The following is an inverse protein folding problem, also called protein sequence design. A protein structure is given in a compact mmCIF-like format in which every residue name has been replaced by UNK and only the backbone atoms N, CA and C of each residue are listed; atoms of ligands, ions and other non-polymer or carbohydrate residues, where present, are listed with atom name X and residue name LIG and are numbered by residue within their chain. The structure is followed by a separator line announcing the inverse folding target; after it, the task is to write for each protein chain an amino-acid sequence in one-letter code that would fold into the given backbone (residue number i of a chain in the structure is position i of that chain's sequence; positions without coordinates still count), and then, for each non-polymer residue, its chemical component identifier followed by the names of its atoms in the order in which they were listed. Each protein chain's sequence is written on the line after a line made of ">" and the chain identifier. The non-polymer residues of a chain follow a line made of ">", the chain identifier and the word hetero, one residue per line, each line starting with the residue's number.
data_IF_255429772800
#
_entry.id   IF_255429772800
#
_cell.length_a   1.000
_cell.length_b   1.000
_cell.length_c   1.000
_cell.angle_alpha   90.00
_cell.angle_beta   90.00
_cell.angle_gamma   90.00
#
_symmetry.space_group_name_H-M   'P 1'
#
loop_
_entity.id
_entity.type
_entity.pdbx_description
1 polymer ?
#
# COMPACT_ATOMS: atom_id res chain seq x y z
N UNK A 1 -36.92 -85.48 -36.21
CA UNK A 1 -36.30 -84.37 -36.63
C UNK A 1 -36.17 -83.42 -35.66
N UNK A 2 -35.15 -82.57 -34.80
CA UNK A 2 -35.71 -82.07 -34.46
C UNK A 2 -34.09 -80.95 -34.42
N UNK A 3 -34.41 -80.03 -34.86
CA UNK A 3 -33.29 -78.93 -34.99
C UNK A 3 -32.87 -77.86 -33.75
N UNK A 4 -31.85 -78.27 -33.31
CA UNK A 4 -31.02 -77.37 -31.86
C UNK A 4 -30.45 -76.35 -32.46
N UNK A 5 -31.10 -75.08 -32.06
CA UNK A 5 -30.53 -73.98 -32.30
C UNK A 5 -29.49 -73.30 -31.47
N UNK A 6 -28.46 -73.20 -31.76
CA UNK A 6 -27.27 -73.24 -30.68
C UNK A 6 -27.24 -71.32 -31.12
N UNK A 7 -27.56 -70.65 -29.90
CA UNK A 7 -27.48 -68.96 -29.83
C UNK A 7 -25.99 -68.85 -29.63
N UNK A 8 -25.02 -68.22 -29.83
CA UNK A 8 -23.74 -67.64 -29.95
C UNK A 8 -24.10 -66.53 -28.79
N UNK A 9 -23.24 -66.34 -27.89
CA UNK A 9 -23.73 -65.66 -26.62
C UNK A 9 -22.23 -64.55 -27.10
N UNK A 10 -21.90 -63.71 -27.90
CA UNK A 10 -20.88 -62.74 -28.01
C UNK A 10 -20.76 -62.21 -26.16
N UNK A 11 -19.44 -62.85 -26.04
CA UNK A 11 -18.78 -62.16 -25.05
C UNK A 11 -17.53 -60.65 -25.16
N UNK A 12 -18.06 -59.68 -25.25
CA UNK A 12 -17.60 -58.49 -25.23
C UNK A 12 -15.93 -58.41 -23.78
N UNK A 13 -15.02 -58.61 -24.83
CA UNK A 13 -13.93 -58.53 -23.86
C UNK A 13 -13.59 -57.30 -22.94
N UNK A 14 -13.81 -57.40 -21.76
CA UNK A 14 -13.76 -56.21 -20.43
C UNK A 14 -12.58 -55.86 -20.46
N UNK A 15 -11.42 -55.88 -21.00
CA UNK A 15 -10.32 -55.80 -21.10
C UNK A 15 -9.82 -54.25 -21.56
N UNK A 16 -10.50 -54.04 -22.94
CA UNK A 16 -10.15 -52.83 -23.89
C UNK A 16 -10.74 -51.48 -23.07
N UNK A 17 -11.89 -51.70 -21.87
CA UNK A 17 -11.96 -50.66 -21.17
C UNK A 17 -11.48 -50.34 -20.08
N UNK A 18 -10.56 -50.85 -19.49
CA UNK A 18 -9.52 -51.22 -17.93
C UNK A 18 -8.55 -49.91 -18.45
N UNK A 19 -8.07 -49.71 -19.88
CA UNK A 19 -6.62 -49.08 -20.39
C UNK A 19 -7.13 -47.58 -20.04
N UNK A 20 -8.60 -47.35 -20.36
CA UNK A 20 -9.11 -45.53 -20.97
C UNK A 20 -9.00 -45.52 -19.43
N UNK A 21 -9.85 -46.01 -18.57
CA UNK A 21 -10.62 -45.73 -17.23
C UNK A 21 -9.17 -45.03 -16.34
N UNK A 22 -7.94 -46.06 -16.22
CA UNK A 22 -7.06 -45.47 -16.42
C UNK A 22 -6.17 -44.46 -16.52
N UNK A 23 -6.01 -44.29 -17.40
CA UNK A 23 -5.82 -43.10 -18.24
C UNK A 23 -6.16 -41.72 -17.60
N UNK A 24 -7.79 -41.97 -17.49
CA UNK A 24 -8.63 -40.55 -17.27
C UNK A 24 -8.46 -40.45 -15.83
N UNK A 25 -8.30 -41.52 -15.05
CA UNK A 25 -7.90 -41.37 -13.50
C UNK A 25 -6.61 -40.95 -13.09
N UNK A 26 -5.47 -41.40 -14.33
CA UNK A 26 -4.46 -40.60 -13.86
C UNK A 26 -4.37 -38.76 -14.40
N UNK A 27 -4.97 -38.85 -15.40
CA UNK A 27 -5.18 -37.25 -15.82
C UNK A 27 -5.39 -36.21 -14.99
N UNK A 28 -6.94 -36.61 -14.24
CA UNK A 28 -7.13 -35.91 -12.88
C UNK A 28 -6.78 -35.93 -11.68
N UNK A 29 -5.55 -36.87 -11.20
CA UNK A 29 -4.77 -36.50 -10.86
C UNK A 29 -3.10 -35.73 -10.63
N UNK A 30 -3.04 -35.89 -11.62
CA UNK A 30 -2.19 -34.81 -12.18
C UNK A 30 -2.68 -33.11 -12.37
N UNK A 31 -3.97 -32.87 -12.76
CA UNK A 31 -4.38 -31.82 -12.83
C UNK A 31 -4.69 -30.79 -11.50
N UNK A 32 -5.10 -32.28 -10.10
CA UNK A 32 -5.31 -31.51 -8.71
C UNK A 32 -3.82 -31.31 -7.85
N UNK A 33 -2.79 -32.18 -9.07
CA UNK A 33 -1.85 -32.03 -8.13
C UNK A 33 -1.14 -30.55 -8.48
N UNK A 34 -1.02 -30.20 -10.08
CA UNK A 34 -0.50 -28.80 -10.17
C UNK A 34 -1.43 -27.44 -9.81
N UNK A 35 -2.79 -27.80 -9.56
CA UNK A 35 -3.71 -27.01 -9.17
C UNK A 35 -3.05 -26.98 -7.25
N UNK A 36 -2.77 -27.41 -7.10
CA UNK A 36 -2.08 -27.45 -5.16
C UNK A 36 -0.60 -26.44 -5.32
N UNK A 37 0.00 -26.97 -6.60
CA UNK A 37 1.27 -26.46 -6.65
C UNK A 37 1.02 -25.36 -7.12
N UNK A 38 -0.05 -24.48 -7.95
CA UNK A 38 0.13 -23.20 -8.35
C UNK A 38 -0.72 -22.19 -6.91
N UNK A 39 -1.30 -23.14 -6.31
CA UNK A 39 -1.97 -22.29 -4.98
C UNK A 39 -0.66 -21.29 -4.01
N UNK A 40 0.39 -22.91 -3.91
CA UNK A 40 1.64 -22.50 -2.82
C UNK A 40 2.29 -21.60 -3.75
N UNK A 41 2.62 -21.60 -4.81
CA UNK A 41 3.24 -20.55 -5.72
C UNK A 41 2.71 -19.23 -5.26
N UNK A 42 1.67 -18.97 -5.96
CA UNK A 42 0.93 -17.74 -5.85
C UNK A 42 0.67 -17.26 -4.39
N UNK A 43 0.58 -17.93 -3.53
CA UNK A 43 1.11 -17.27 -2.15
C UNK A 43 2.13 -16.48 -1.69
N UNK A 44 2.96 -17.59 -2.16
CA UNK A 44 4.70 -17.02 -2.01
C UNK A 44 4.60 -15.89 -2.89
N UNK A 45 4.42 -15.58 -4.21
CA UNK A 45 4.85 -14.39 -5.28
C UNK A 45 3.96 -13.19 -4.39
N UNK A 46 2.58 -13.48 -4.06
CA UNK A 46 2.06 -12.36 -3.63
C UNK A 46 2.20 -11.65 -2.50
N UNK A 47 2.92 -12.22 -1.68
CA UNK A 47 3.74 -12.44 -0.62
C UNK A 47 5.21 -11.32 -0.71
N UNK A 48 5.76 -11.90 -1.39
CA UNK A 48 7.18 -11.04 -1.94
C UNK A 48 6.94 -10.09 -2.63
N UNK A 49 5.99 -9.59 -3.78
CA UNK A 49 5.52 -8.52 -3.97
C UNK A 49 5.27 -7.79 -3.26
N UNK A 50 4.37 -7.38 -2.11
CA UNK A 50 4.12 -6.72 -1.07
C UNK A 50 5.43 -6.18 -0.48
N UNK A 51 6.27 -7.15 -0.29
CA UNK A 51 7.20 -6.17 0.20
C UNK A 51 8.27 -4.91 -0.94
N UNK A 52 7.87 -4.87 -1.96
CA UNK A 52 8.30 -3.97 -3.29
C UNK A 52 7.88 -2.96 -3.28
N UNK A 53 5.93 -3.71 -3.50
CA UNK A 53 5.03 -2.47 -3.83
C UNK A 53 5.31 -1.15 -2.75
N UNK A 54 5.51 0.05 -2.99
CA UNK A 54 5.75 1.02 -3.02
C UNK A 54 6.96 1.49 -2.82
N UNK A 55 8.19 0.95 -2.87
CA UNK A 55 9.32 1.53 -2.84
C UNK A 55 9.58 1.96 -3.94
N UNK A 56 9.28 1.91 -5.49
CA UNK A 56 9.80 2.13 -6.30
C UNK A 56 9.01 3.49 -6.34
N UNK A 57 8.29 3.66 -6.21
CA UNK A 57 6.66 5.26 -5.65
C UNK A 57 7.33 6.03 -4.48
N UNK A 58 8.51 5.41 -3.31
CA UNK A 58 8.57 6.14 -2.63
C UNK A 58 9.63 6.81 -3.18
N UNK A 59 10.71 5.92 -3.79
CA UNK A 59 11.73 6.45 -4.65
C UNK A 59 12.12 7.76 -5.61
N UNK A 60 10.38 7.33 -6.30
CA UNK A 60 10.37 8.98 -7.41
C UNK A 60 9.97 9.95 -6.83
N UNK A 61 8.99 9.63 -5.61
CA UNK A 61 8.30 10.90 -5.05
C UNK A 61 8.98 11.33 -4.66
N UNK A 62 8.99 12.94 -5.09
CA UNK A 62 9.38 14.11 -4.69
C UNK A 62 7.97 15.36 -3.75
N UNK A 63 8.63 15.74 -2.52
CA UNK A 63 8.06 16.83 -1.98
C UNK A 63 8.88 17.46 -1.47
N UNK A 64 8.41 18.91 -1.44
CA UNK A 64 9.28 20.09 -1.07
C UNK A 64 8.80 20.68 0.39
N UNK A 65 9.23 21.39 0.97
CA UNK A 65 8.74 22.57 1.56
C UNK A 65 8.32 23.82 1.69
N UNK A 66 8.18 24.21 0.66
CA UNK A 66 7.99 26.05 0.41
C UNK A 66 8.00 26.76 1.34
N UNK A 67 7.49 26.85 2.33
CA UNK A 67 7.09 27.21 3.71
C UNK A 67 6.82 26.86 5.14
N UNK A 68 7.27 27.18 6.52
CA UNK A 68 7.20 26.58 7.65
C UNK A 68 6.88 27.82 8.59
N UNK A 69 5.37 27.87 9.09
CA UNK A 69 5.80 29.50 9.78
C UNK A 69 4.33 29.06 10.71
N UNK A 70 4.90 29.56 11.97
CA UNK A 70 4.04 29.87 13.17
C UNK A 70 3.37 31.21 13.35
N UNK A 71 2.03 30.54 13.34
CA UNK A 71 1.29 31.70 13.48
C UNK A 71 0.47 32.15 14.89
N UNK A 72 0.87 32.83 15.71
CA UNK A 72 -0.03 33.21 16.53
C UNK A 72 -1.15 33.81 16.38
N UNK A 73 -2.30 33.06 16.96
CA UNK A 73 -3.19 33.03 17.02
C UNK A 73 -3.30 33.89 18.40
N UNK A 74 -3.87 35.08 18.50
CA UNK A 74 -4.09 35.67 19.49
C UNK A 74 -5.30 35.19 19.96
N UNK A 75 -6.16 34.47 20.98
CA UNK A 75 -7.40 34.09 21.70
C UNK A 75 -8.04 35.76 22.16
N UNK A 76 -9.31 35.10 21.15
CA UNK A 76 -10.18 36.76 21.59
C UNK A 76 -11.39 35.96 22.87
N UNK A 77 -10.27 35.37 23.50
CA UNK A 77 -10.95 34.81 25.06
C UNK A 77 -9.99 34.68 25.65
N UNK A 78 -10.39 34.83 26.92
CA UNK A 78 -10.18 35.18 28.51
C UNK A 78 -9.86 33.77 28.51
N UNK A 79 -8.70 32.69 28.27
CA UNK A 79 -8.40 31.48 29.29
C UNK A 79 -7.50 30.26 28.77
N UNK A 80 -6.68 30.64 27.39
CA UNK A 80 -5.67 29.93 27.09
C UNK A 80 -4.67 30.46 26.85
N UNK A 81 -3.22 29.89 27.06
CA UNK A 81 -2.20 30.08 26.68
C UNK A 81 -2.22 30.05 25.16
N UNK A 82 -1.31 31.12 24.38
CA UNK A 82 -1.09 31.59 23.52
C UNK A 82 -1.61 30.13 22.29
N UNK A 83 -2.45 30.01 21.57
CA UNK A 83 -2.72 29.26 20.44
C UNK A 83 -1.56 29.39 19.57
N UNK A 84 -0.87 28.77 19.17
CA UNK A 84 -0.19 28.73 17.68
C UNK A 84 -0.68 27.71 17.28
N UNK A 85 -0.86 28.08 15.71
CA UNK A 85 -1.06 27.10 14.67
C UNK A 85 -0.17 27.60 13.67
N UNK A 86 0.62 26.15 13.34
CA UNK A 86 1.85 26.21 12.74
C UNK A 86 1.61 26.00 11.08
N UNK A 87 1.88 26.76 9.88
CA UNK A 87 1.08 26.51 8.60
C UNK A 87 2.19 25.73 8.01
N UNK A 88 2.38 24.88 7.18
CA UNK A 88 3.10 24.52 6.34
C UNK A 88 2.97 24.07 4.96
N UNK A 89 3.63 24.60 3.80
CA UNK A 89 2.92 24.69 2.41
C UNK A 89 4.41 23.70 2.02
N UNK A 90 3.51 22.67 1.70
CA UNK A 90 4.22 21.33 0.81
C UNK A 90 3.46 21.39 -0.44
N UNK A 91 4.92 21.25 -1.21
CA UNK A 91 4.80 21.29 -2.43
C UNK A 91 5.21 19.74 -3.02
N UNK A 92 4.30 19.53 -4.03
CA UNK A 92 4.99 17.68 -4.72
C UNK A 92 5.68 18.43 -5.83
N UNK A 93 6.98 18.23 -6.33
CA UNK A 93 7.25 18.38 -7.53
C UNK A 93 6.86 17.14 -8.31
N UNK A 94 7.08 16.07 -7.94
CA UNK A 94 7.43 14.23 -9.05
C UNK A 94 6.93 13.47 -8.31
N UNK A 95 6.92 12.17 -9.28
CA UNK A 95 6.65 10.96 -8.52
C UNK A 95 4.96 10.44 -9.20
N UNK A 96 4.71 9.07 -9.48
CA UNK A 96 3.99 8.50 -9.84
C UNK A 96 3.07 7.84 -8.84
N UNK A 97 3.54 7.89 -7.61
CA UNK A 97 3.11 7.59 -6.26
C UNK A 97 1.61 7.73 -5.82
N UNK A 98 0.57 6.89 -5.25
CA UNK A 98 -0.44 7.57 -4.71
C UNK A 98 0.01 7.82 -3.39
N UNK A 99 0.26 9.22 -2.51
CA UNK A 99 0.41 9.70 -1.26
C UNK A 99 -0.61 9.05 -0.59
N UNK A 100 -0.97 8.23 0.40
CA UNK A 100 -2.07 8.00 1.75
C UNK A 100 -2.16 9.22 2.56
N UNK A 101 -0.82 9.26 2.63
CA UNK A 101 -0.65 10.65 3.34
C UNK A 101 0.76 11.29 4.13
N UNK A 102 0.70 12.48 4.49
CA UNK A 102 2.37 12.98 4.34
C UNK A 102 2.37 13.22 5.75
N UNK A 103 3.35 12.69 6.45
CA UNK A 103 3.93 12.61 7.79
C UNK A 103 4.35 13.71 8.33
N UNK A 104 4.41 14.21 9.75
CA UNK A 104 5.28 15.42 9.47
C UNK A 104 5.71 15.32 11.11
N UNK A 105 7.41 15.49 11.14
CA UNK A 105 8.19 15.27 12.40
C UNK A 105 8.76 16.51 12.85
N UNK A 106 8.30 16.98 14.22
CA UNK A 106 9.16 18.46 14.67
C UNK A 106 10.07 17.77 15.35
N UNK A 107 11.17 18.12 15.51
CA UNK A 107 12.13 17.77 15.93
C UNK A 107 12.50 16.08 16.15
N UNK A 108 12.09 15.75 15.26
CA UNK A 108 11.99 13.82 15.06
C UNK A 108 10.68 13.33 16.32
N UNK A 109 9.86 14.19 16.39
CA UNK A 109 8.51 13.58 17.10
C UNK A 109 7.09 13.62 15.98
N UNK A 110 6.63 12.51 16.08
CA UNK A 110 5.43 12.80 14.97
C UNK A 110 4.37 13.42 15.49
N UNK A 111 4.39 14.75 14.57
CA UNK A 111 2.98 15.61 14.48
C UNK A 111 2.03 15.76 13.91
N UNK A 112 0.73 15.53 14.18
CA UNK A 112 -0.61 15.14 13.58
C UNK A 112 -0.69 17.19 12.68
N UNK A 113 -0.54 16.97 11.24
CA UNK A 113 -1.17 18.18 10.54
C UNK A 113 -2.52 17.74 10.04
N UNK A 114 -3.63 19.08 9.31
CA UNK A 114 -4.52 18.79 9.01
C UNK A 114 -4.13 19.24 7.60
N UNK A 115 -4.35 19.09 6.68
CA UNK A 115 -4.72 19.42 5.30
C UNK A 115 -4.86 18.57 3.94
N UNK A 116 -5.19 18.68 3.13
CA UNK A 116 -5.53 17.96 1.77
C UNK A 116 -4.05 17.50 0.81
N UNK A 117 -4.09 16.64 0.19
CA UNK A 117 -2.84 16.03 -0.17
C UNK A 117 -2.34 16.80 -1.43
N UNK A 118 -1.29 17.14 -1.72
CA UNK A 118 -0.92 18.34 -3.49
C UNK A 118 -0.71 17.15 -4.12
N UNK A 119 -1.39 17.34 -5.72
CA UNK A 119 -1.02 16.79 -7.24
C UNK A 119 0.48 17.29 -7.22
N UNK A 120 0.60 16.54 -8.49
CA UNK A 120 2.12 17.22 -9.11
C UNK A 120 1.74 18.32 -9.69
N UNK A 121 2.80 19.48 -9.03
CA UNK A 121 3.42 20.85 -9.35
C UNK A 121 2.43 21.54 -8.59
N UNK A 122 1.39 21.19 -7.63
CA UNK A 122 0.77 21.78 -6.64
C UNK A 122 1.35 22.14 -5.69
N UNK A 123 0.89 23.15 -5.01
CA UNK A 123 1.06 23.21 -3.62
C UNK A 123 0.04 23.38 -2.37
N UNK A 124 -0.03 22.72 -1.62
CA UNK A 124 -1.21 22.56 -0.36
C UNK A 124 -0.24 23.03 0.85
N UNK A 125 -1.56 23.50 1.85
CA UNK A 125 -1.22 24.15 3.12
C UNK A 125 -1.59 22.91 4.14
N UNK A 126 -1.04 22.75 4.86
CA UNK A 126 -1.07 22.00 5.98
C UNK A 126 -1.00 22.36 7.47
N UNK A 127 -1.82 22.48 8.09
CA UNK A 127 -2.43 23.22 10.20
C UNK A 127 -2.02 22.31 11.29
N UNK A 128 -1.48 22.21 11.97
CA UNK A 128 -1.15 21.85 12.91
C UNK A 128 -1.31 22.90 14.23
N UNK A 129 -2.06 22.41 15.35
CA UNK A 129 -2.10 23.00 16.50
C UNK A 129 -1.20 22.68 17.48
N UNK A 130 -0.11 22.94 17.81
CA UNK A 130 0.96 22.57 18.24
C UNK A 130 1.19 23.67 19.68
N UNK A 131 0.65 23.03 21.17
CA UNK A 131 0.83 23.81 22.50
C UNK A 131 1.69 23.36 23.47
N UNK A 132 2.84 24.43 23.59
CA UNK A 132 4.09 24.16 24.15
C UNK A 132 4.82 22.73 24.39
N UNK A 133 5.94 22.44 24.06
CA UNK A 133 6.34 23.53 23.87
C UNK A 133 6.21 24.40 22.72
N UNK A 134 7.22 25.70 22.62
CA UNK A 134 6.87 26.58 21.27
C UNK A 134 7.84 25.82 19.73
N UNK A 135 6.81 26.07 18.78
CA UNK A 135 7.55 25.26 17.19
C UNK A 135 8.79 26.21 16.79
N UNK A 136 8.88 27.28 17.04
CA UNK A 136 9.59 28.19 16.58
C UNK A 136 10.84 27.99 16.78
N UNK A 137 11.50 27.87 15.51
CA UNK A 137 13.15 27.07 15.26
C UNK A 137 12.94 25.64 15.60
N UNK A 138 12.08 24.90 15.48
CA UNK A 138 11.92 23.75 15.61
C UNK A 138 12.56 23.01 14.14
N UNK A 139 12.86 21.96 14.13
CA UNK A 139 13.28 21.15 12.82
C UNK A 139 11.49 20.57 12.14
N UNK A 140 11.45 21.02 11.26
CA UNK A 140 10.28 19.87 10.53
C UNK A 140 10.97 19.33 9.56
N UNK A 141 10.33 18.00 9.74
CA UNK A 141 10.26 16.87 8.45
C UNK A 141 9.68 16.15 8.05
N UNK A 142 9.25 16.27 6.55
CA UNK A 142 8.20 15.43 5.91
C UNK A 142 8.82 14.25 5.61
N UNK A 143 7.80 13.48 5.47
CA UNK A 143 7.65 12.29 4.72
C UNK A 143 6.70 11.46 4.32
N UNK A 144 6.53 11.08 2.87
CA UNK A 144 5.14 10.41 2.45
C UNK A 144 5.08 9.31 2.93
N UNK A 145 3.41 8.57 2.75
CA UNK A 145 3.48 7.56 3.40
C UNK A 145 2.14 6.79 2.34
N UNK A 146 3.19 5.79 1.31
CA UNK A 146 2.64 5.32 0.27
C UNK A 146 1.91 3.64 0.56
N UNK A 147 0.57 3.88 0.56
CA UNK A 147 -0.13 2.07 0.69
C UNK A 147 -0.14 2.59 2.85
N UNK A 148 1.03 1.17 2.96
CA UNK A 148 1.17 1.26 4.32
C UNK A 148 2.31 1.13 4.94
N UNK A 149 3.61 1.73 3.73
CA UNK A 149 5.13 2.35 3.80
C UNK A 149 4.99 3.86 4.36
N UNK A 150 5.78 4.33 5.26
CA UNK A 150 6.42 5.57 5.22
C UNK A 150 7.76 5.33 4.63
N UNK A 151 8.04 6.62 3.45
CA UNK A 151 9.21 6.61 2.69
C UNK A 151 10.09 7.41 3.64
N UNK A 152 11.04 7.41 2.93
CA UNK A 152 12.11 8.33 3.35
C UNK A 152 11.54 9.95 3.97
N UNK A 153 12.79 10.62 4.82
CA UNK A 153 12.73 12.33 4.71
C UNK A 153 12.08 12.64 3.15
N UNK A 154 11.60 13.43 2.90
CA UNK A 154 11.94 14.02 1.79
C UNK A 154 12.07 15.19 1.88
N UNK A 155 12.16 15.96 2.48
CA UNK A 155 12.42 17.75 2.86
C UNK A 155 12.25 17.77 4.40
N UNK A 156 12.90 19.10 4.67
CA UNK A 156 13.11 19.41 6.23
C UNK A 156 13.83 20.47 5.90
N UNK A 157 12.80 21.93 7.01
CA UNK A 157 12.93 23.24 7.16
C UNK A 157 12.65 23.60 8.67
N UNK A 158 13.61 24.76 9.00
CA UNK A 158 12.36 25.24 10.14
C UNK A 158 11.96 25.83 10.34
N UNK A 159 10.88 25.65 11.36
CA UNK A 159 9.55 26.64 11.54
C UNK A 159 10.35 27.98 12.21
N UNK A 160 9.44 29.06 11.33
CA UNK A 160 10.31 30.34 11.51
C UNK A 160 8.72 31.18 12.41
N UNK A 161 9.11 32.35 13.03
CA UNK A 161 7.82 33.30 12.85
C UNK A 161 7.38 33.54 12.22
N UNK A 162 6.24 33.67 11.93
CA UNK A 162 5.43 34.60 10.35
C UNK A 162 5.55 36.11 11.17
#
# INVERSE_FOLDING_TARGET
>A
MKKVNKSNKKEFSKKAVSGVVTTVLLILIVLAAIGIVWAVISSFLKQGTQGIEGAADCFSLQLSIESAVNKTITPNFISNPSLTNVEVRVKRLAGEGNISAIKFLVDGADTSFSGTIPQVAETRTFSARIINPEAVGKNLEIAAIVGSRTCGVADSATITKA
#
